data_IF_307688807948
#
_entry.id   IF_307688807948
#
_cell.length_a   1.000
_cell.length_b   1.000
_cell.length_c   1.000
_cell.angle_alpha   90.00
_cell.angle_beta   90.00
_cell.angle_gamma   90.00
#
_symmetry.space_group_name_H-M   'P 1'
#
loop_
_entity.id
_entity.type
_entity.pdbx_description
1 polymer ?
#
# COMPACT_ATOMS: atom_id res chain seq x y z
N UNK A 1 -18.36 5.43 18.96
CA UNK A 1 -17.41 5.77 19.28
C UNK A 1 -16.04 6.55 18.27
N UNK A 2 -15.43 7.53 18.10
CA UNK A 2 -14.41 8.22 17.57
C UNK A 2 -13.32 6.74 17.41
N UNK A 3 -13.13 6.74 18.49
CA UNK A 3 -11.70 5.79 19.05
C UNK A 3 -12.19 4.41 17.87
N UNK A 4 -13.56 4.08 18.45
CA UNK A 4 -14.01 2.49 17.58
C UNK A 4 -14.27 2.76 16.40
N UNK A 5 -14.54 3.76 15.47
CA UNK A 5 -14.88 3.83 14.43
C UNK A 5 -13.38 3.74 13.29
N UNK A 6 -12.42 4.48 13.99
CA UNK A 6 -10.64 4.78 13.69
C UNK A 6 -9.78 3.57 13.79
N UNK A 7 -10.75 2.14 14.67
CA UNK A 7 -9.73 1.22 14.80
C UNK A 7 -9.98 0.38 13.71
N UNK A 8 -8.33 -0.24 13.20
CA UNK A 8 -8.15 -0.64 11.78
C UNK A 8 -8.83 -2.47 11.91
N UNK A 9 -9.75 -2.55 10.83
CA UNK A 9 -10.03 -3.72 10.50
C UNK A 9 -9.90 -4.39 10.26
N UNK A 10 -7.97 -4.34 9.38
CA UNK A 10 -7.01 -5.31 8.81
C UNK A 10 -6.23 -3.83 9.26
N UNK A 11 -4.89 -4.81 9.54
CA UNK A 11 -3.51 -4.41 8.73
C UNK A 11 -2.70 -5.00 8.34
N UNK A 12 -1.68 -4.79 7.80
CA UNK A 12 -0.22 -5.32 6.69
C UNK A 12 0.81 -4.91 7.28
N UNK A 13 0.60 -6.07 8.21
CA UNK A 13 2.25 -6.13 9.04
C UNK A 13 3.36 -6.65 7.97
N UNK A 14 2.90 -7.20 6.73
CA UNK A 14 4.30 -7.55 5.93
C UNK A 14 4.42 -6.43 5.67
N UNK A 15 3.94 -5.15 4.82
CA UNK A 15 4.18 -4.29 4.41
C UNK A 15 5.10 -3.07 5.62
N UNK A 16 5.39 -3.31 6.91
CA UNK A 16 5.95 -2.60 7.57
C UNK A 16 7.71 -3.73 7.93
N UNK A 17 7.42 -4.97 8.05
CA UNK A 17 8.38 -5.53 7.52
C UNK A 17 9.63 -5.66 6.31
N UNK A 18 8.77 -5.30 5.32
CA UNK A 18 9.20 -5.53 4.04
C UNK A 18 9.93 -3.81 3.63
N UNK A 19 9.04 -2.82 3.86
CA UNK A 19 9.18 -1.84 3.35
C UNK A 19 9.35 -0.69 4.60
N UNK A 20 10.21 0.46 4.50
CA UNK A 20 9.91 1.96 5.01
C UNK A 20 9.00 2.63 4.82
N UNK A 21 7.94 2.94 5.55
CA UNK A 21 6.89 3.80 5.29
C UNK A 21 7.61 5.39 5.50
N UNK A 22 7.59 5.88 4.37
CA UNK A 22 8.06 7.39 3.90
C UNK A 22 6.83 8.35 4.48
N UNK A 23 5.33 8.37 4.16
CA UNK A 23 4.58 9.11 4.43
C UNK A 23 3.14 8.07 4.48
N UNK A 24 2.45 8.63 4.85
CA UNK A 24 0.88 8.01 4.89
C UNK A 24 0.34 8.94 4.91
N UNK A 25 -1.05 8.14 3.79
CA UNK A 25 -1.97 9.20 3.44
C UNK A 25 -3.32 8.25 3.61
N UNK A 26 -4.81 8.77 3.92
CA UNK A 26 -5.58 8.63 4.05
C UNK A 26 -6.41 8.18 2.75
N UNK A 27 -7.52 7.50 2.22
CA UNK A 27 -7.62 7.56 1.43
C UNK A 27 -9.52 6.64 1.51
N UNK A 28 -10.47 7.08 0.93
CA UNK A 28 -12.05 6.99 0.82
C UNK A 28 -11.47 5.32 0.00
N UNK A 29 -12.39 4.32 0.08
CA UNK A 29 -12.23 3.04 -1.12
C UNK A 29 -14.21 3.04 -1.27
N UNK A 30 -13.99 2.74 -2.72
CA UNK A 30 -15.12 2.49 -3.24
C UNK A 30 -15.49 1.04 -3.13
N UNK A 31 -16.63 0.34 -2.53
CA UNK A 31 -16.96 -0.77 -2.05
C UNK A 31 -18.50 -1.07 -2.51
N UNK A 32 -18.84 -2.54 -2.89
CA UNK A 32 -20.63 -2.64 -2.87
C UNK A 32 -20.90 -3.15 -1.85
N UNK A 33 -21.89 -3.00 -1.58
CA UNK A 33 -22.67 -3.65 -0.40
C UNK A 33 -22.02 -4.63 0.40
N UNK A 34 -21.62 -5.92 -0.19
CA UNK A 34 -21.40 -7.52 0.23
C UNK A 34 -20.16 -6.56 0.73
N UNK A 35 -19.37 -6.55 -0.14
CA UNK A 35 -17.84 -5.95 0.24
C UNK A 35 -17.43 -5.15 1.77
N UNK A 36 -18.54 -4.35 1.65
CA UNK A 36 -18.63 -3.60 3.48
C UNK A 36 -19.00 -4.45 4.15
N UNK A 37 -19.59 -5.19 4.09
CA UNK A 37 -20.61 -6.05 4.95
C UNK A 37 -19.01 -7.03 5.67
N UNK A 38 -18.56 -7.33 4.47
CA UNK A 38 -17.59 -8.36 4.82
C UNK A 38 -16.15 -7.91 5.59
N UNK A 39 -16.02 -6.70 5.01
CA UNK A 39 -14.97 -5.59 5.88
C UNK A 39 -15.18 -5.48 7.26
N UNK A 40 -16.12 -4.86 7.50
CA UNK A 40 -17.22 -4.83 8.73
C UNK A 40 -16.71 -6.23 9.86
N UNK A 41 -17.06 -7.04 8.92
CA UNK A 41 -16.65 -8.54 9.62
C UNK A 41 -15.16 -8.93 9.72
N UNK A 42 -14.20 -7.90 9.16
CA UNK A 42 -12.81 -8.38 9.00
C UNK A 42 -12.12 -9.40 8.07
N UNK A 43 -13.25 -9.05 7.59
CA UNK A 43 -12.60 -10.90 6.53
C UNK A 43 -11.95 -10.15 5.19
N UNK A 44 -11.09 -9.64 5.21
CA UNK A 44 -10.08 -9.18 4.26
C UNK A 44 -8.64 -9.04 4.84
N UNK A 45 -7.72 -9.47 3.29
CA UNK A 45 -6.59 -9.42 3.68
C UNK A 45 -5.71 -8.33 2.75
N UNK A 46 -4.94 -7.86 3.02
CA UNK A 46 -3.93 -6.60 2.59
C UNK A 46 -2.47 -7.41 2.43
N UNK A 47 -2.10 -8.52 2.55
CA UNK A 47 -0.67 -9.29 2.16
C UNK A 47 -0.44 -8.92 0.96
N UNK A 48 0.62 -8.81 0.36
CA UNK A 48 0.96 -8.35 -0.74
C UNK A 48 0.06 -7.91 -1.82
N UNK A 49 -1.07 -6.96 -1.10
CA UNK A 49 -1.42 -5.55 -1.57
C UNK A 49 -0.75 -4.61 -2.01
N UNK A 50 -0.88 -3.78 -3.23
CA UNK A 50 -0.34 -2.27 -3.89
C UNK A 50 -1.70 -1.48 -4.94
N UNK A 51 -0.85 -0.36 -4.56
CA UNK A 51 -1.60 0.71 -5.26
C UNK A 51 -1.22 1.28 -6.78
N UNK A 52 -2.00 1.25 -7.58
CA UNK A 52 -1.48 1.92 -8.88
C UNK A 52 -2.23 2.49 -9.55
N UNK A 53 -1.82 3.50 -9.83
CA UNK A 53 -2.31 5.52 -11.00
C UNK A 53 -2.46 5.15 -12.25
N UNK A 54 -3.78 5.36 -12.58
CA UNK A 54 -3.97 4.45 -14.06
C UNK A 54 -4.92 5.55 -14.29
N UNK A 55 -4.62 6.85 -15.55
CA UNK A 55 -5.60 7.99 -15.67
C UNK A 55 -5.88 8.92 -14.97
N UNK A 56 -4.97 8.83 -14.03
CA UNK A 56 -5.14 10.22 -12.89
C UNK A 56 -6.06 9.58 -11.62
N UNK A 57 -5.98 8.04 -11.48
CA UNK A 57 -6.93 7.79 -10.59
C UNK A 57 -6.19 6.46 -10.15
N UNK A 58 -6.22 6.42 -8.33
CA UNK A 58 -5.97 5.24 -7.88
C UNK A 58 -6.64 4.47 -7.34
N UNK A 59 -6.27 3.06 -7.24
CA UNK A 59 -6.47 1.66 -7.18
C UNK A 59 -5.64 0.72 -6.05
N UNK A 60 -6.58 0.22 -5.88
CA UNK A 60 -5.75 -0.83 -4.70
C UNK A 60 -6.05 -2.48 -5.47
N UNK A 61 -4.88 -2.90 -5.52
CA UNK A 61 -4.92 -3.96 -6.16
C UNK A 61 -4.42 -5.36 -4.94
N UNK A 62 -4.71 -6.13 -5.18
CA UNK A 62 -4.44 -7.44 -4.23
C UNK A 62 -4.58 -7.34 -2.96
N UNK A 63 -6.06 -6.47 -2.69
CA UNK A 63 -6.53 -6.77 -1.95
C UNK A 63 -7.95 -7.84 -1.47
N UNK A 64 -7.83 -8.58 -1.11
CA UNK A 64 -8.25 -9.81 -1.13
C UNK A 64 -9.92 -9.33 -0.10
N UNK A 65 -10.78 -9.13 -0.28
CA UNK A 65 -12.13 -9.31 0.88
C UNK A 65 -12.90 -10.53 -0.01
N UNK A 66 -13.36 -11.22 1.54
CA UNK A 66 -14.13 -12.63 1.61
C UNK A 66 -15.37 -12.41 1.03
N UNK A 67 -16.13 -13.39 0.19
CA UNK A 67 -17.31 -13.12 -0.48
C UNK A 67 -18.10 -12.83 1.16
N UNK A 68 -19.41 -12.39 0.62
CA UNK A 68 -20.66 -12.31 2.08
C UNK A 68 -21.56 -13.38 1.90
N UNK A 69 -21.50 -14.03 2.47
CA UNK A 69 -21.96 -15.60 2.80
C UNK A 69 -23.32 -15.68 2.88
N UNK A 70 -24.08 -14.71 2.90
CA UNK A 70 -25.31 -14.32 2.53
C UNK A 70 -25.51 -12.95 0.98
N UNK A 71 -24.18 -12.84 0.35
CA UNK A 71 -24.51 -11.80 -0.29
C UNK A 71 -24.83 -12.74 -1.76
N UNK A 72 -24.68 -14.32 -1.93
CA UNK A 72 -24.81 -14.77 -3.50
C UNK A 72 -24.51 -14.08 -4.65
N UNK A 73 -25.58 -13.91 -5.14
CA UNK A 73 -25.39 -13.39 -6.87
C UNK A 73 -24.99 -11.71 -6.55
N UNK A 74 -25.05 -11.44 -5.77
CA UNK A 74 -24.33 -9.61 -5.41
C UNK A 74 -22.97 -10.00 -5.14
N UNK A 75 -22.15 -10.98 -4.79
CA UNK A 75 -20.86 -10.66 -4.28
C UNK A 75 -20.17 -10.36 -5.24
N UNK A 76 -18.61 -9.73 -5.55
CA UNK A 76 -18.02 -9.69 -6.30
C UNK A 76 -16.67 -10.46 -6.31
N UNK A 77 -15.98 -10.36 -7.54
CA UNK A 77 -14.61 -10.74 -7.12
C UNK A 77 -13.67 -10.57 -6.00
N UNK A 78 -13.63 -11.68 -5.36
CA UNK A 78 -12.68 -10.96 -3.94
C UNK A 78 -11.20 -10.38 -4.49
N UNK A 79 -10.95 -10.49 -5.60
CA UNK A 79 -9.68 -9.60 -5.99
C UNK A 79 -9.83 -8.36 -6.98
N UNK A 80 -10.82 -8.04 -7.05
CA UNK A 80 -11.39 -7.26 -8.59
C UNK A 80 -10.37 -6.08 -7.75
N UNK A 81 -9.93 -5.15 -8.40
CA UNK A 81 -8.85 -3.74 -8.27
C UNK A 81 -10.26 -2.92 -7.40
N UNK A 82 -9.99 -2.22 -6.58
CA UNK A 82 -10.99 -1.04 -5.76
C UNK A 82 -10.62 0.16 -6.10
N UNK A 83 -11.14 1.19 -6.41
CA UNK A 83 -11.10 2.62 -6.78
C UNK A 83 -11.16 3.03 -5.22
N UNK A 84 -9.86 4.23 -5.03
CA UNK A 84 -9.32 4.76 -4.13
C UNK A 84 -10.19 6.20 -4.39
N UNK A 85 -10.56 6.76 -3.42
CA UNK A 85 -10.69 8.25 -3.36
C UNK A 85 -10.14 9.27 -2.52
N UNK A 86 -9.01 9.90 -3.46
CA UNK A 86 -8.33 10.58 -3.39
C UNK A 86 -8.19 11.74 -3.92
N UNK A 87 -8.03 13.38 -3.06
CA UNK A 87 -7.84 14.75 -3.90
C UNK A 87 -6.80 14.52 -5.41
N UNK A 88 -6.78 14.70 -5.84
CA UNK A 88 -6.29 15.31 -7.64
C UNK A 88 -4.76 15.47 -7.16
N UNK A 89 -4.73 16.47 -5.99
CA UNK A 89 -3.36 16.83 -5.83
C UNK A 89 -2.61 15.86 -5.23
N UNK A 90 -3.02 14.79 -4.07
CA UNK A 90 -2.66 13.70 -3.91
C UNK A 90 -1.97 12.73 -4.58
N UNK A 91 -3.02 12.42 -5.32
CA UNK A 91 -2.98 11.31 -6.50
C UNK A 91 -1.55 11.68 -7.33
N UNK A 92 -1.80 13.02 -7.74
CA UNK A 92 -0.60 13.73 -8.68
C UNK A 92 0.98 13.71 -8.20
N UNK A 93 0.26 14.16 -6.79
CA UNK A 93 1.97 14.13 -5.58
C UNK A 93 2.79 12.69 -5.70
N UNK A 94 1.81 11.42 -5.46
CA UNK A 94 2.09 10.09 -5.34
C UNK A 94 2.43 9.77 -6.82
N UNK A 95 1.85 9.55 -7.96
CA UNK A 95 2.18 9.37 -9.31
C UNK A 95 3.66 9.78 -9.59
N UNK A 96 4.24 10.92 -9.18
CA UNK A 96 5.38 11.78 -9.69
C UNK A 96 6.28 11.29 -8.96
N UNK A 97 6.08 10.84 -7.46
CA UNK A 97 6.88 10.35 -6.45
C UNK A 97 7.74 8.73 -6.69
N UNK A 98 6.88 7.76 -7.21
CA UNK A 98 6.51 6.55 -7.56
C UNK A 98 6.97 6.65 -8.59
N UNK A 99 7.17 7.38 -10.05
CA UNK A 99 8.05 7.65 -11.24
C UNK A 99 9.21 7.94 -11.13
N UNK A 100 9.52 9.10 -10.22
CA UNK A 100 10.93 9.68 -10.10
C UNK A 100 12.00 9.03 -9.04
N UNK A 101 10.99 8.81 -7.73
CA UNK A 101 11.89 7.65 -6.82
C UNK A 101 11.60 6.72 -6.68
N UNK A 102 10.88 5.72 -7.67
CA UNK A 102 10.66 4.48 -6.97
C UNK A 102 10.33 3.39 -6.06
N UNK A 103 9.12 4.56 -5.21
CA UNK A 103 8.37 4.27 -4.62
C UNK A 103 7.49 3.31 -4.82
N UNK A 104 6.53 2.85 -3.49
CA UNK A 104 5.30 2.19 -4.07
C UNK A 104 4.55 2.94 -2.70
N UNK A 105 3.07 2.53 -3.42
CA UNK A 105 2.20 2.76 -2.58
C UNK A 105 1.38 1.47 -2.54
N UNK A 106 1.42 1.24 -0.50
CA UNK A 106 1.17 0.28 -0.30
C UNK A 106 -0.35 0.70 0.62
N UNK A 107 -1.39 -0.37 0.54
CA UNK A 107 -2.14 -0.17 1.56
C UNK A 107 -1.57 -0.65 2.94
N UNK A 108 -1.81 -0.11 3.65
CA UNK A 108 -1.36 -0.50 5.20
C UNK A 108 -1.99 -1.09 6.37
N UNK A 109 -3.40 -0.25 6.13
CA UNK A 109 -4.71 -0.34 7.36
C UNK A 109 -5.80 0.04 6.54
N UNK A 110 -6.94 -0.98 7.00
CA UNK A 110 -8.55 -0.49 6.68
C UNK A 110 -9.02 -0.38 7.81
N UNK A 111 -10.22 0.85 8.10
CA UNK A 111 -10.65 0.99 9.19
C UNK A 111 -11.99 1.98 8.96
N UNK A 112 -12.95 2.30 9.56
CA UNK A 112 -14.17 2.53 9.51
C UNK A 112 -14.11 4.20 10.05
N UNK A 113 -14.27 5.19 9.56
CA UNK A 113 -13.82 6.79 10.34
C UNK A 113 -15.90 7.07 9.74
N UNK A 114 -16.33 7.15 10.07
CA UNK A 114 -17.55 7.94 10.19
C UNK A 114 -18.88 6.85 9.46
N UNK A 115 -18.72 6.12 9.98
CA UNK A 115 -19.33 4.53 9.28
C UNK A 115 -18.72 4.35 7.51
N UNK A 116 -18.08 5.05 6.97
CA UNK A 116 -17.46 5.02 5.99
C UNK A 116 -15.67 4.20 6.07
N UNK A 117 -15.44 2.97 5.05
CA UNK A 117 -14.59 2.59 5.08
C UNK A 117 -13.18 3.81 4.58
N UNK A 118 -11.90 3.40 4.98
CA UNK A 118 -11.17 4.40 4.60
C UNK A 118 -10.04 3.10 4.88
N UNK A 119 -8.96 3.98 4.12
CA UNK A 119 -7.25 2.75 3.98
C UNK A 119 -6.27 3.73 4.04
N UNK A 120 -5.59 3.31 5.30
CA UNK A 120 -4.25 4.20 5.31
C UNK A 120 -3.31 3.51 3.98
N UNK A 121 -2.81 4.42 3.09
CA UNK A 121 -1.97 4.08 2.32
C UNK A 121 -0.21 4.56 2.75
N UNK A 122 0.64 3.55 2.40
CA UNK A 122 2.15 4.26 3.18
C UNK A 122 2.93 4.11 1.20
N UNK A 123 3.22 5.41 1.36
CA UNK A 123 4.44 6.02 0.59
C UNK A 123 5.88 4.76 0.91
N UNK A 124 5.94 3.89 0.33
CA UNK A 124 7.08 3.06 1.03
C UNK A 124 8.42 2.99 -0.08
N UNK A 125 8.96 2.60 0.50
CA UNK A 125 10.47 2.11 -0.17
C UNK A 125 10.87 0.83 0.49
N UNK A 126 11.36 -0.23 -0.95
CA UNK A 126 11.23 -1.19 -0.22
C UNK A 126 13.26 -1.69 0.61
N UNK A 127 12.95 -2.42 1.88
CA UNK A 127 14.19 -2.54 2.94
C UNK A 127 15.00 -3.00 1.84
N UNK A 128 14.65 -4.23 1.48
CA UNK A 128 15.51 -5.27 0.60
C UNK A 128 16.48 -4.07 -0.21
N UNK A 129 15.78 -3.97 -1.14
CA UNK A 129 16.82 -2.64 -2.44
C UNK A 129 17.37 -1.79 -1.23
N UNK A 130 16.89 -0.94 -0.41
CA UNK A 130 17.57 0.01 0.22
C UNK A 130 18.48 -0.70 0.84
N UNK A 131 18.81 -1.88 1.67
CA UNK A 131 19.79 -2.38 2.00
C UNK A 131 21.19 -2.66 1.12
N UNK A 132 20.37 -3.35 0.03
CA UNK A 132 21.28 -4.15 -1.08
C UNK A 132 21.86 -2.91 -1.38
N UNK A 133 21.42 -1.38 -2.02
CA UNK A 133 21.98 -0.33 -2.12
C UNK A 133 23.38 0.13 -0.95
N UNK A 134 22.77 0.40 0.52
CA UNK A 134 23.36 0.93 1.46
C UNK A 134 24.55 -0.22 1.31
N UNK A 135 24.41 -1.47 1.22
CA UNK A 135 25.48 -2.75 1.05
C UNK A 135 26.64 -2.06 -0.37
N UNK A 136 25.83 -2.03 -1.31
CA UNK A 136 27.12 -1.91 -2.01
C UNK A 136 27.28 -0.30 -2.38
N UNK A 137 27.14 0.82 -1.20
CA UNK A 137 27.26 2.26 -1.47
C UNK A 137 28.61 1.56 -0.33
N UNK A 138 28.79 0.81 0.86
CA UNK A 138 29.11 0.54 1.76
C UNK A 138 30.39 -0.21 1.32
N UNK A 139 30.54 -1.08 0.78
CA UNK A 139 31.05 -1.81 -0.20
C UNK A 139 31.90 -0.91 -1.54
N UNK A 140 31.17 -0.61 -2.09
CA UNK A 140 32.34 0.35 -3.04
C UNK A 140 33.00 1.37 -2.15
N UNK A 141 32.84 1.95 -1.13
CA UNK A 141 33.53 3.20 -0.16
C UNK A 141 34.62 2.58 0.30
N UNK A 142 34.21 1.16 0.80
CA UNK A 142 35.49 0.15 1.19
C UNK A 142 36.39 -0.14 0.13
N UNK A 143 35.85 -0.31 -0.82
CA UNK A 143 36.69 -0.84 -1.81
C UNK A 143 36.90 0.63 -2.92
N UNK A 144 36.78 1.10 -2.90
CA UNK A 144 36.79 2.31 -3.10
C UNK A 144 38.19 2.98 -2.70
N UNK A 145 38.12 2.56 -1.60
CA UNK A 145 39.15 3.11 -0.22
C UNK A 145 40.25 1.64 -0.62
N UNK A 146 39.53 0.50 -1.31
CA UNK A 146 40.24 -0.49 -2.03
C UNK A 146 40.39 -0.31 -3.06
N UNK A 147 39.31 -0.40 -3.70
CA UNK A 147 39.61 -0.12 -5.22
C UNK A 147 38.46 0.72 -6.04
N UNK A 148 37.97 0.84 -4.83
CA UNK A 148 36.66 2.54 -5.11
C UNK A 148 36.38 1.59 -6.64
N UNK A 149 35.75 0.99 -6.00
CA UNK A 149 34.56 1.03 -6.49
C UNK A 149 34.53 0.22 -7.03
N UNK A 150 34.39 -0.65 -7.12
CA UNK A 150 33.66 -1.17 -7.30
C UNK A 150 32.73 -0.71 -8.25
N UNK A 151 32.44 -0.29 -7.68
CA UNK A 151 31.03 0.19 -8.31
C UNK A 151 30.34 -0.67 -8.89
N UNK A 152 30.34 -1.13 -8.48
CA UNK A 152 29.85 -1.68 -8.56
C UNK A 152 29.03 -1.79 -8.54
N UNK A 153 29.27 -1.20 -8.67
CA UNK A 153 28.57 -1.08 -8.15
C UNK A 153 28.19 -0.86 -8.62
N UNK A 154 28.11 -0.83 -8.99
CA UNK A 154 27.87 -1.02 -8.80
C UNK A 154 27.27 -1.14 -9.36
N UNK A 155 27.51 -0.95 -8.76
CA UNK A 155 27.12 -0.94 -8.97
C UNK A 155 27.14 -0.82 -8.91
#
# INVERSE_FOLDING_TARGET
>A
MAENESRAVAQNKKAYHDYFVIESYEAGIELFGTEVKSVRQGRLNLKDSWCSIDGGEIFANGMHISPYEHGNIFNRDPMRAKKLLMHKKEINKLYGLTKQQGYAIIPLSVYFKKGKAKVQLGLCKGKKLYDKREDAAKKSAARSIERAVRGEKNI
#
